data_IF_870373946622
#
_entry.id   IF_870373946622
#
_cell.length_a   1.000
_cell.length_b   1.000
_cell.length_c   1.000
_cell.angle_alpha   90.00
_cell.angle_beta   90.00
_cell.angle_gamma   90.00
#
_symmetry.space_group_name_H-M   'P 1'
#
loop_
_entity.id
_entity.type
_entity.pdbx_description
1 polymer ?
#
# COMPACT_ATOMS: atom_id res chain seq x y z
N UNK A 1 11.41 -22.87 -2.31
CA UNK A 1 12.47 -23.09 -1.50
C UNK A 1 13.20 -24.16 -1.89
N UNK A 2 14.57 -23.95 -1.94
CA UNK A 2 15.40 -25.07 -2.25
C UNK A 2 15.73 -25.76 -1.16
N UNK A 3 15.89 -27.55 -2.07
CA UNK A 3 16.23 -28.59 -1.19
C UNK A 3 17.52 -28.21 0.01
N UNK A 4 17.07 -28.47 1.15
CA UNK A 4 18.03 -27.77 2.25
C UNK A 4 17.81 -26.43 3.05
N UNK A 5 16.86 -25.85 2.57
CA UNK A 5 16.65 -24.21 3.20
C UNK A 5 16.23 -24.51 4.24
N UNK A 6 15.43 -25.71 4.59
CA UNK A 6 14.88 -25.94 5.67
C UNK A 6 15.73 -26.85 6.62
N UNK A 7 16.79 -27.32 6.22
CA UNK A 7 17.86 -28.63 6.96
C UNK A 7 18.00 -27.73 8.25
N UNK A 8 18.59 -28.57 9.70
CA UNK A 8 18.75 -27.74 10.61
C UNK A 8 19.85 -27.17 10.76
N UNK A 9 20.99 -27.25 9.34
CA UNK A 9 21.99 -26.63 8.93
C UNK A 9 22.64 -25.76 8.17
N UNK A 10 21.39 -25.41 7.60
CA UNK A 10 21.52 -24.70 6.21
C UNK A 10 21.19 -23.34 6.86
N UNK A 11 22.31 -22.21 6.09
CA UNK A 11 22.40 -20.91 6.51
C UNK A 11 21.47 -20.51 5.17
N UNK A 12 20.68 -19.08 5.21
CA UNK A 12 20.00 -18.87 4.54
C UNK A 12 20.34 -17.64 4.35
N UNK A 13 20.87 -17.07 3.19
CA UNK A 13 21.27 -15.94 2.83
C UNK A 13 20.55 -14.79 2.00
N UNK A 14 19.30 -15.52 1.55
CA UNK A 14 18.22 -14.97 0.47
C UNK A 14 16.71 -14.66 1.24
N UNK A 15 16.66 -13.50 1.67
CA UNK A 15 15.46 -13.10 2.49
C UNK A 15 14.40 -13.36 1.23
N UNK A 16 12.99 -13.71 1.34
CA UNK A 16 11.99 -14.03 0.46
C UNK A 16 11.08 -12.68 0.74
N UNK A 17 10.66 -11.68 0.12
CA UNK A 17 9.58 -11.00 0.78
C UNK A 17 8.43 -10.93 -0.03
N UNK A 18 7.27 -11.39 0.85
CA UNK A 18 6.11 -11.71 0.08
C UNK A 18 5.41 -10.31 -0.79
N UNK A 19 4.91 -9.75 -1.25
CA UNK A 19 3.89 -8.80 -1.82
C UNK A 19 2.66 -8.62 -2.18
N UNK A 20 2.11 -7.90 -1.38
CA UNK A 20 -0.03 -8.22 -1.47
C UNK A 20 0.36 -6.46 -1.96
N UNK A 21 -0.56 -6.78 -3.13
CA UNK A 21 -0.52 -5.45 -4.01
C UNK A 21 -2.15 -5.33 -4.50
N UNK A 22 -3.09 -6.11 -4.85
CA UNK A 22 -4.59 -5.88 -4.40
C UNK A 22 -5.55 -5.67 -3.55
N UNK A 23 -6.39 -5.50 -3.32
CA UNK A 23 -7.76 -5.14 -2.35
C UNK A 23 -7.68 -6.57 -1.39
N UNK A 24 -7.81 -7.69 -2.72
CA UNK A 24 -7.91 -8.86 -1.51
C UNK A 24 -6.45 -9.25 -1.31
N UNK A 25 -5.65 -8.87 -1.80
CA UNK A 25 -4.01 -9.58 -1.15
C UNK A 25 -3.96 -8.82 0.12
N UNK A 26 -4.12 -7.34 -0.10
CA UNK A 26 -4.25 -6.58 1.58
C UNK A 26 -5.42 -7.62 2.82
N UNK A 27 -6.38 -7.54 2.16
CA UNK A 27 -6.92 -8.43 3.14
C UNK A 27 -6.69 -9.71 3.70
N UNK A 28 -6.07 -10.08 2.96
CA UNK A 28 -5.54 -11.99 3.23
C UNK A 28 -4.10 -11.30 3.75
N UNK A 29 -3.93 -10.86 3.73
CA UNK A 29 -2.23 -10.21 4.06
C UNK A 29 -1.69 -11.24 5.39
N UNK A 30 -2.25 -10.97 6.29
CA UNK A 30 -2.23 -11.79 7.55
C UNK A 30 -2.22 -13.17 7.94
N UNK A 31 -3.65 -13.32 7.45
CA UNK A 31 -4.07 -14.56 6.87
C UNK A 31 -2.81 -15.55 6.30
N UNK A 32 -2.50 -15.39 5.40
CA UNK A 32 -1.62 -15.29 4.57
C UNK A 32 -0.14 -16.26 5.16
N UNK A 33 0.11 -14.77 5.63
CA UNK A 33 1.37 -15.25 6.75
C UNK A 33 1.41 -16.14 7.52
N UNK A 34 -0.34 -15.76 8.33
CA UNK A 34 -0.22 -17.25 9.32
C UNK A 34 -0.37 -18.53 8.65
N UNK A 35 -0.41 -18.82 7.92
CA UNK A 35 -1.06 -19.82 7.38
C UNK A 35 0.78 -20.57 6.86
N UNK A 36 1.69 -19.81 6.16
CA UNK A 36 3.41 -19.48 6.28
C UNK A 36 3.99 -19.99 6.96
N UNK A 37 3.71 -19.26 8.43
CA UNK A 37 4.55 -19.49 9.73
C UNK A 37 4.01 -20.63 10.43
N UNK A 38 2.32 -21.50 9.97
CA UNK A 38 2.37 -22.75 10.65
C UNK A 38 2.48 -23.58 9.69
N UNK A 39 3.78 -23.25 8.74
CA UNK A 39 4.67 -24.25 8.16
C UNK A 39 5.74 -25.21 8.78
N UNK A 40 6.11 -25.95 8.77
CA UNK A 40 7.25 -26.96 9.29
C UNK A 40 8.55 -26.22 9.01
N UNK A 41 9.00 -25.81 9.98
CA UNK A 41 10.93 -25.29 9.86
C UNK A 41 11.03 -23.77 9.28
N UNK A 42 9.95 -23.01 8.45
CA UNK A 42 9.30 -21.52 8.02
C UNK A 42 9.98 -20.78 9.22
N UNK A 43 9.55 -20.57 10.53
CA UNK A 43 9.87 -19.78 11.38
C UNK A 43 11.41 -19.91 11.80
N UNK A 44 11.71 -21.03 12.24
CA UNK A 44 13.59 -21.52 12.43
C UNK A 44 14.10 -20.73 11.13
N UNK A 45 13.45 -21.02 10.08
CA UNK A 45 14.31 -20.57 8.55
C UNK A 45 14.55 -19.06 8.70
N UNK A 46 13.56 -18.33 8.94
CA UNK A 46 13.29 -17.14 9.03
C UNK A 46 14.42 -16.02 10.49
N UNK A 47 14.26 -17.02 11.40
CA UNK A 47 15.26 -16.74 12.55
C UNK A 47 16.79 -16.81 12.72
N UNK A 48 17.42 -17.95 11.72
CA UNK A 48 18.58 -18.15 11.44
C UNK A 48 18.88 -17.06 10.48
N UNK A 49 18.13 -16.43 9.67
CA UNK A 49 18.43 -15.33 8.72
C UNK A 49 18.58 -14.05 9.35
N UNK A 50 18.57 -13.71 10.06
CA UNK A 50 18.27 -12.70 11.58
C UNK A 50 17.41 -12.21 11.95
N UNK A 51 16.12 -13.13 11.85
CA UNK A 51 15.22 -13.09 12.45
C UNK A 51 14.16 -11.74 12.44
N UNK A 52 14.23 -10.88 10.88
CA UNK A 52 13.97 -10.22 10.32
C UNK A 52 12.62 -10.57 9.20
N UNK A 53 11.38 -10.81 9.14
CA UNK A 53 10.71 -10.98 7.92
C UNK A 53 10.19 -9.20 7.54
N UNK A 54 10.84 -9.02 6.20
CA UNK A 54 10.45 -8.37 5.19
C UNK A 54 8.85 -8.30 4.59
N UNK A 55 7.78 -7.59 4.67
CA UNK A 55 6.18 -7.63 3.63
C UNK A 55 6.65 -6.18 2.98
N UNK A 56 6.35 -6.20 2.00
CA UNK A 56 5.79 -5.36 1.07
C UNK A 56 4.79 -5.08 0.40
N UNK A 57 4.24 -3.85 0.88
CA UNK A 57 2.53 -3.48 0.38
C UNK A 57 3.09 -2.79 -0.97
N UNK A 58 2.00 -2.99 -2.15
CA UNK A 58 1.48 -2.23 -2.74
C UNK A 58 0.64 -1.67 -3.15
N UNK A 59 0.96 -0.30 -3.75
CA UNK A 59 0.43 1.41 -3.42
C UNK A 59 -0.70 1.06 -4.45
N UNK A 60 0.33 0.94 -5.91
CA UNK A 60 -0.06 1.45 -6.98
C UNK A 60 -1.18 0.88 -8.38
N UNK A 61 -1.05 -0.97 -7.88
CA UNK A 61 -2.16 -1.76 -8.31
C UNK A 61 -3.41 -1.81 -7.65
N UNK A 62 -2.95 -1.45 -6.26
CA UNK A 62 -4.80 -1.56 -5.46
C UNK A 62 -5.31 -0.18 -5.41
N UNK A 63 -4.42 0.85 -6.18
CA UNK A 63 -5.34 1.68 -6.45
C UNK A 63 -6.28 1.96 -7.67
N UNK A 64 -5.22 1.47 -8.49
CA UNK A 64 -6.25 0.85 -9.96
C UNK A 64 -6.97 -0.68 -9.60
N UNK A 65 -6.91 -1.26 -8.53
CA UNK A 65 -8.17 -2.43 -8.36
C UNK A 65 -9.35 -1.52 -7.34
N UNK A 66 -9.42 -0.85 -6.43
CA UNK A 66 -10.01 -0.41 -5.60
C UNK A 66 -10.25 1.25 -5.43
N UNK A 67 -9.57 2.15 -6.30
CA UNK A 67 -9.80 3.56 -6.15
C UNK A 67 -9.06 3.81 -5.21
N UNK A 68 -8.49 5.10 -4.88
CA UNK A 68 -7.49 5.76 -3.77
C UNK A 68 -7.78 5.44 -2.48
N UNK A 69 -9.09 5.84 -1.93
CA UNK A 69 -9.57 5.63 -0.65
C UNK A 69 -9.42 4.36 -0.39
N UNK A 70 -10.14 3.53 -1.07
CA UNK A 70 -10.12 2.20 -0.40
C UNK A 70 -8.77 1.40 -0.60
N UNK A 71 -7.93 1.67 -1.45
CA UNK A 71 -6.78 1.52 -1.56
C UNK A 71 -5.70 1.68 0.22
N UNK A 72 -6.08 3.21 0.31
CA UNK A 72 -5.22 3.80 1.66
C UNK A 72 -6.00 2.99 2.24
N UNK A 73 -7.20 2.94 2.71
CA UNK A 73 -7.92 2.00 3.79
C UNK A 73 -7.61 0.46 3.64
N UNK A 74 -7.77 -0.13 3.02
CA UNK A 74 -7.03 -1.50 3.12
C UNK A 74 -5.89 -1.64 3.48
N UNK A 75 -4.38 -0.50 2.94
CA UNK A 75 -3.38 -0.69 3.17
C UNK A 75 -3.10 -0.07 4.65
N UNK A 76 -4.12 0.43 5.94
CA UNK A 76 -3.96 0.56 6.89
C UNK A 76 -4.35 -0.20 7.76
N UNK A 77 -5.56 -0.70 7.18
CA UNK A 77 -5.67 -1.99 8.05
C UNK A 77 -5.20 -3.54 7.56
N UNK A 78 -4.71 -3.69 6.43
CA UNK A 78 -3.17 -4.71 6.23
C UNK A 78 -1.99 -4.15 7.55
N UNK A 79 -1.90 -3.15 7.62
CA UNK A 79 -0.56 -2.87 8.72
C UNK A 79 -0.90 -3.13 10.08
N UNK A 80 -2.33 -2.83 10.58
CA UNK A 80 -2.54 -3.59 11.74
C UNK A 80 -3.05 -4.71 11.98
N UNK A 81 -3.06 -5.17 11.11
CA UNK A 81 -3.50 -6.90 10.98
C UNK A 81 -2.47 -7.38 10.86
N UNK A 82 -1.17 -7.27 10.39
CA UNK A 82 0.19 -7.90 10.44
C UNK A 82 0.80 -7.07 11.64
N UNK A 83 0.98 -5.65 12.05
CA UNK A 83 1.34 -5.96 13.24
C UNK A 83 0.40 -6.85 14.42
N UNK A 84 -0.35 -6.86 14.47
CA UNK A 84 -1.10 -7.71 15.61
C UNK A 84 -0.38 -9.41 15.06
N UNK A 85 -0.06 -9.98 14.25
CA UNK A 85 0.39 -11.21 13.71
C UNK A 85 2.07 -11.18 14.21
N UNK A 86 2.41 -10.33 14.10
CA UNK A 86 3.82 -10.22 14.16
C UNK A 86 4.76 -10.02 15.48
N UNK A 87 3.67 -9.20 16.82
CA UNK A 87 3.76 -9.67 18.07
C UNK A 87 3.63 -10.98 18.58
N UNK A 88 2.51 -11.59 17.97
CA UNK A 88 2.60 -12.90 17.95
C UNK A 88 4.10 -14.08 18.07
N UNK A 89 4.14 -13.73 16.64
CA UNK A 89 5.25 -14.11 16.22
C UNK A 89 6.63 -13.92 16.87
N UNK A 90 6.80 -12.49 17.43
CA UNK A 90 7.97 -12.06 18.16
C UNK A 90 8.14 -12.50 19.69
N UNK A 91 7.08 -13.06 19.98
CA UNK A 91 6.69 -13.27 21.68
C UNK A 91 6.97 -14.67 21.25
N UNK A 92 6.80 -15.88 19.82
CA UNK A 92 7.04 -17.05 20.42
C UNK A 92 7.82 -17.43 19.21
N UNK A 93 8.63 -17.25 18.33
CA UNK A 93 9.40 -17.21 17.70
C UNK A 93 10.89 -16.33 17.45
N UNK A 94 10.82 -14.78 18.17
CA UNK A 94 11.73 -14.10 17.96
C UNK A 94 11.62 -13.70 16.47
N UNK A 95 10.66 -13.15 16.15
CA UNK A 95 10.51 -12.55 14.68
C UNK A 95 9.83 -11.62 14.87
N UNK A 96 10.75 -10.14 13.90
CA UNK A 96 10.64 -8.72 14.23
C UNK A 96 9.77 -8.88 12.67
N UNK A 97 9.02 -8.02 12.36
CA UNK A 97 8.16 -7.35 11.02
C UNK A 97 8.98 -5.76 10.51
N UNK A 98 9.50 -6.11 9.63
CA UNK A 98 10.04 -4.68 8.96
C UNK A 98 8.91 -4.24 7.65
N UNK A 99 8.28 -3.09 8.00
CA UNK A 99 7.24 -3.17 6.72
C UNK A 99 8.38 -2.49 5.47
N UNK A 100 7.80 -3.01 4.32
CA UNK A 100 8.34 -2.43 2.77
C UNK A 100 7.51 -1.82 1.91
N UNK A 101 7.37 -0.60 1.83
CA UNK A 101 6.55 0.40 1.05
C UNK A 101 6.85 0.40 -0.15
N UNK A 102 6.30 -0.14 -1.11
CA UNK A 102 6.61 -0.41 -2.37
C UNK A 102 6.46 1.06 -3.14
N UNK A 103 6.25 1.08 -4.01
CA UNK A 103 6.64 2.64 -5.29
C UNK A 103 5.19 3.10 -4.84
N UNK A 104 4.68 3.98 -5.20
CA UNK A 104 3.76 4.73 -4.85
C UNK A 104 2.97 4.59 -3.31
N UNK A 105 3.29 4.66 -2.60
CA UNK A 105 3.38 5.08 -1.18
C UNK A 105 3.76 6.50 -1.07
N UNK A 106 2.79 6.66 0.08
CA UNK A 106 2.80 8.34 0.21
C UNK A 106 3.86 8.41 0.85
N UNK A 107 5.08 7.35 1.59
CA UNK A 107 6.08 8.01 1.86
C UNK A 107 7.25 8.36 0.80
N UNK A 108 7.38 7.34 -0.27
CA UNK A 108 7.89 7.23 -1.40
C UNK A 108 7.67 8.09 -2.70
N UNK A 109 6.66 8.78 -2.18
CA UNK A 109 6.13 9.07 -3.82
C UNK A 109 5.47 10.30 -3.83
N UNK A 110 6.18 11.36 -4.04
CA UNK A 110 5.45 12.69 -4.14
C UNK A 110 4.01 13.18 -3.22
N UNK A 111 3.78 12.79 -2.43
CA UNK A 111 2.24 12.62 -2.02
C UNK A 111 2.31 13.71 -0.96
N UNK A 112 3.63 14.20 -0.19
CA UNK A 112 3.43 14.88 1.03
C UNK A 112 4.61 15.09 1.80
N UNK A 113 5.16 15.47 2.32
CA UNK A 113 6.07 15.42 3.66
C UNK A 113 6.55 14.18 4.28
N UNK A 114 7.74 13.06 3.73
CA UNK A 114 8.27 12.02 4.40
C UNK A 114 8.07 11.66 6.04
N UNK A 115 7.84 12.87 6.80
CA UNK A 115 8.56 13.11 7.94
C UNK A 115 6.74 12.60 8.35
N UNK A 116 5.63 13.62 8.28
CA UNK A 116 4.35 13.16 8.52
C UNK A 116 3.48 12.04 8.30
N UNK A 117 4.45 11.60 6.82
CA UNK A 117 3.91 9.94 6.20
C UNK A 117 4.37 8.82 7.01
N UNK A 118 5.45 8.79 7.73
CA UNK A 118 6.06 8.01 8.22
C UNK A 118 5.30 8.51 9.84
N UNK A 119 4.77 9.35 10.31
CA UNK A 119 4.31 9.72 11.39
C UNK A 119 2.74 9.13 11.51
N UNK A 120 2.42 8.90 10.26
CA UNK A 120 1.02 8.93 10.16
C UNK A 120 0.78 6.91 9.88
N UNK A 121 1.36 6.34 9.94
CA UNK A 121 1.42 5.05 10.04
C UNK A 121 0.86 4.64 11.39
N UNK A 122 0.50 3.02 11.17
CA UNK A 122 -0.31 2.94 12.18
C UNK A 122 0.52 2.34 13.43
N UNK A 123 0.12 2.46 14.47
CA UNK A 123 1.20 1.92 15.81
C UNK A 123 1.73 0.80 16.09
N UNK A 124 3.37 0.85 16.20
CA UNK A 124 3.82 -0.55 15.91
C UNK A 124 4.27 -1.05 14.14
N UNK A 125 4.22 -0.39 13.03
CA UNK A 125 4.79 -0.82 11.80
C UNK A 125 5.93 -0.01 11.62
N UNK A 126 6.29 1.30 12.53
CA UNK A 126 7.89 1.66 12.53
C UNK A 126 8.36 1.79 13.96
N UNK A 127 9.79 0.47 13.96
CA UNK A 127 10.16 -0.05 15.13
C UNK A 127 11.97 -0.03 14.81
N UNK A 128 12.13 1.33 14.89
CA UNK A 128 13.65 1.38 14.80
C UNK A 128 13.85 1.03 13.33
N UNK A 129 13.18 0.92 12.12
CA UNK A 129 13.35 0.70 10.95
C UNK A 129 11.93 1.24 9.91
N UNK A 130 12.38 1.68 8.64
CA UNK A 130 11.29 1.53 7.72
C UNK A 130 11.78 0.95 6.67
N UNK A 131 11.48 0.29 5.50
CA UNK A 131 11.85 0.36 3.87
C UNK A 131 10.80 1.32 3.25
N UNK A 132 11.72 1.63 2.28
CA UNK A 132 11.05 2.32 1.42
C UNK A 132 11.26 2.37 -0.09
N UNK A 133 10.66 2.20 -0.95
CA UNK A 133 11.03 2.00 -2.46
C UNK A 133 10.90 3.28 -3.32
N UNK A 134 12.36 4.26 -3.39
CA UNK A 134 11.93 5.56 -4.35
C UNK A 134 12.02 5.13 -5.77
N UNK A 135 11.60 6.08 -6.47
CA UNK A 135 11.95 5.70 -7.85
C UNK A 135 13.18 6.42 -8.25
N UNK A 136 13.78 5.92 -9.52
CA UNK A 136 15.16 6.64 -10.01
C UNK A 136 15.35 8.09 -10.22
N UNK A 137 14.26 8.64 -10.37
CA UNK A 137 14.34 10.20 -10.86
C UNK A 137 14.01 10.98 -9.31
N UNK A 138 12.79 10.05 -8.64
CA UNK A 138 12.87 10.92 -6.93
C UNK A 138 14.27 10.72 -6.40
N UNK A 139 15.15 9.64 -6.42
CA UNK A 139 16.42 9.37 -5.95
C UNK A 139 17.51 10.57 -6.40
N UNK A 140 17.01 10.67 -7.93
CA UNK A 140 18.16 11.69 -7.96
C UNK A 140 17.72 12.92 -7.80
N UNK A 141 16.50 14.01 -7.84
CA UNK A 141 16.13 14.70 -7.65
C UNK A 141 16.60 14.95 -5.28
N UNK A 142 15.92 14.19 -5.08
CA UNK A 142 16.33 14.41 -3.55
C UNK A 142 18.00 14.43 -3.68
N UNK A 143 18.82 13.54 -3.61
CA UNK A 143 20.03 12.93 -2.92
C UNK A 143 21.06 13.03 -4.05
N UNK A 144 21.45 13.83 -5.66
CA UNK A 144 22.23 14.53 -6.18
C UNK A 144 22.65 15.30 -5.69
N UNK A 145 22.39 16.33 -4.90
CA UNK A 145 22.92 17.84 -4.07
C UNK A 145 23.16 16.73 -2.73
N UNK A 146 24.18 17.29 -2.21
CA UNK A 146 24.71 16.93 -0.72
C UNK A 146 24.38 17.51 0.19
N UNK A 147 23.94 18.86 0.07
CA UNK A 147 23.71 19.34 0.90
C UNK A 147 21.62 19.20 1.11
N UNK A 148 20.87 19.00 0.08
CA UNK A 148 19.23 18.53 -0.18
C UNK A 148 19.70 16.93 0.52
N UNK A 149 20.35 16.00 -0.16
CA UNK A 149 20.71 14.80 0.61
C UNK A 149 20.44 14.67 2.04
N UNK A 150 21.40 15.50 2.55
CA UNK A 150 21.55 15.48 4.09
C UNK A 150 20.04 15.88 4.47
N UNK A 151 19.48 16.90 4.23
CA UNK A 151 17.87 17.07 4.86
C UNK A 151 17.36 16.14 4.14
N UNK A 152 17.44 15.66 3.80
CA UNK A 152 16.41 14.41 3.25
C UNK A 152 16.17 12.84 3.88
N UNK A 153 17.81 12.36 4.10
CA UNK A 153 18.07 11.23 5.05
C UNK A 153 18.15 12.05 6.15
N UNK A 154 18.43 13.29 7.10
CA UNK A 154 18.04 13.82 8.52
C UNK A 154 16.08 13.66 8.74
N UNK A 155 15.21 13.99 7.64
CA UNK A 155 14.20 14.05 8.08
C UNK A 155 13.42 12.51 7.85
N UNK A 156 14.18 11.47 7.48
CA UNK A 156 13.50 10.46 7.81
C UNK A 156 13.89 9.36 8.86
N UNK A 157 15.49 10.23 9.13
CA UNK A 157 16.23 9.21 10.45
C UNK A 157 15.04 9.67 11.61
N UNK A 158 15.04 11.42 11.47
CA UNK A 158 14.37 12.00 12.32
C UNK A 158 12.80 11.47 13.17
N UNK A 159 11.99 10.94 11.81
CA UNK A 159 10.65 10.67 12.15
C UNK A 159 10.74 9.24 12.43
N UNK A 160 11.71 8.51 11.68
CA UNK A 160 11.68 7.05 12.25
C UNK A 160 12.16 6.45 14.05
N UNK A 161 12.88 7.85 14.17
CA UNK A 161 13.41 7.61 15.38
C UNK A 161 12.37 7.79 16.75
N UNK A 162 11.33 9.14 15.99
CA UNK A 162 9.95 9.73 16.82
C UNK A 162 8.93 8.82 16.98
N UNK A 163 8.50 8.07 15.90
CA UNK A 163 7.52 6.71 15.59
C UNK A 163 7.87 6.24 16.44
N UNK A 164 9.20 5.84 16.36
CA UNK A 164 10.12 4.38 17.44
C UNK A 164 10.08 4.53 19.03
N UNK A 165 10.58 6.09 19.57
CA UNK A 165 10.52 6.81 20.79
C UNK A 165 9.40 7.00 21.37
N UNK A 166 8.86 7.97 20.84
CA UNK A 166 7.90 8.55 21.41
C UNK A 166 6.59 8.51 21.54
N UNK A 167 6.63 7.25 20.11
CA UNK A 167 5.09 6.36 20.00
C UNK A 167 4.06 8.04 19.68
N UNK A 168 3.89 9.04 18.94
CA UNK A 168 3.18 9.79 18.50
C UNK A 168 1.62 9.24 18.20
N UNK A 169 1.63 8.21 17.37
CA UNK A 169 0.47 8.12 16.89
C UNK A 169 -0.08 6.89 17.71
N UNK A 170 -1.56 7.10 17.89
CA UNK A 170 -2.49 6.56 19.09
C UNK A 170 -2.88 5.76 17.68
N UNK A 171 -3.80 4.27 18.43
CA UNK A 171 -4.86 3.71 17.87
C UNK A 171 -6.30 4.52 17.06
N UNK A 172 -6.85 4.02 16.29
CA UNK A 172 -7.74 4.97 15.98
C UNK A 172 -8.82 4.15 16.55
N UNK A 173 -10.00 5.15 17.13
CA UNK A 173 -10.95 4.84 17.73
C UNK A 173 -11.45 3.91 17.23
N UNK A 174 -12.48 3.15 17.53
CA UNK A 174 -13.22 1.99 17.21
C UNK A 174 -14.66 2.52 15.57
N UNK A 175 -14.74 3.37 16.56
CA UNK A 175 -16.04 4.50 15.51
C UNK A 175 -15.26 4.91 14.23
N UNK A 176 -14.33 5.23 14.11
CA UNK A 176 -13.32 5.89 13.18
C UNK A 176 -13.30 4.85 11.95
N UNK A 177 -12.93 3.51 12.48
CA UNK A 177 -12.34 2.52 11.75
C UNK A 177 -13.72 2.04 10.79
N UNK A 178 -15.33 1.70 11.85
CA UNK A 178 -16.29 1.47 11.29
C UNK A 178 -16.83 2.35 10.15
N UNK A 179 -16.39 4.05 10.63
CA UNK A 179 -17.21 4.87 9.17
C UNK A 179 -15.85 4.49 8.13
N UNK A 180 -14.64 4.73 8.08
CA UNK A 180 -13.79 4.33 7.16
C UNK A 180 -13.94 3.05 6.54
N UNK A 181 -14.81 1.92 7.05
CA UNK A 181 -15.15 0.46 6.40
C UNK A 181 -16.15 0.71 5.93
N UNK A 182 -16.98 1.80 5.80
CA UNK A 182 -18.72 1.90 5.62
C UNK A 182 -18.14 2.66 3.91
N UNK A 183 -17.24 3.62 4.15
CA UNK A 183 -16.64 4.16 3.22
C UNK A 183 -16.07 4.10 2.08
N UNK A 184 -14.87 3.14 2.73
CA UNK A 184 -14.40 2.43 1.77
C UNK A 184 -15.51 1.28 0.53
N UNK A 185 -16.24 0.46 1.40
CA UNK A 185 -17.16 -0.19 0.91
C UNK A 185 -18.03 0.27 -0.02
N UNK A 186 -18.96 1.29 0.08
CA UNK A 186 -18.89 1.86 -0.98
C UNK A 186 -18.45 2.75 -1.95
N UNK A 187 -17.39 3.58 -1.80
CA UNK A 187 -16.17 3.98 -2.48
C UNK A 187 -15.67 2.63 -3.29
N UNK A 188 -15.18 1.89 -3.38
CA UNK A 188 -14.72 0.38 -4.26
C UNK A 188 -15.81 0.05 -4.93
N UNK A 189 -17.18 0.20 -4.59
CA UNK A 189 -18.18 -0.03 -5.33
C UNK A 189 -18.55 1.12 -6.53
N UNK A 190 -18.68 2.00 -6.22
CA UNK A 190 -18.70 2.92 -7.27
C UNK A 190 -17.35 3.15 -8.04
N UNK A 191 -16.00 3.23 -7.89
CA UNK A 191 -14.87 3.11 -8.59
C UNK A 191 -15.23 1.96 -9.74
N UNK A 192 -15.30 0.10 -8.90
CA UNK A 192 -15.35 -0.69 -10.07
C UNK A 192 -16.47 -0.61 -11.03
N UNK A 193 -17.94 -0.23 -10.72
CA UNK A 193 -18.91 0.26 -11.40
C UNK A 193 -18.27 0.49 -12.79
N UNK A 194 -17.63 1.94 -12.57
CA UNK A 194 -17.07 3.02 -13.29
C UNK A 194 -16.14 2.29 -14.26
N UNK A 195 -15.25 1.51 -13.79
CA UNK A 195 -13.77 1.50 -14.12
C UNK A 195 -13.71 -0.28 -15.22
N UNK A 196 -14.56 -1.12 -14.41
CA UNK A 196 -14.73 -2.93 -14.62
C UNK A 196 -16.35 -2.91 -15.10
N UNK A 197 -17.25 -2.35 -14.94
CA UNK A 197 -18.31 -2.97 -15.15
C UNK A 197 -19.16 -2.13 -15.98
N UNK A 198 -18.42 -0.67 -16.42
CA UNK A 198 -19.08 -0.13 -17.53
C UNK A 198 -19.10 -0.72 -18.72
N UNK A 199 -20.17 -1.14 -19.46
CA UNK A 199 -19.41 -1.38 -21.21
C UNK A 199 -18.84 -0.67 -22.07
N UNK A 200 -18.10 -1.04 -22.85
CA UNK A 200 -17.48 0.35 -23.39
C UNK A 200 -15.95 1.00 -22.76
N UNK A 201 -15.98 1.15 -21.29
CA UNK A 201 -14.73 1.80 -21.06
C UNK A 201 -13.32 1.13 -20.90
N UNK A 202 -13.16 -0.04 -20.97
CA UNK A 202 -11.98 -0.58 -21.85
C UNK A 202 -11.39 -0.25 -23.06
N UNK A 203 -12.47 -0.27 -24.09
CA UNK A 203 -12.61 0.08 -25.22
C UNK A 203 -12.20 1.78 -25.31
N UNK A 204 -13.05 2.62 -24.45
CA UNK A 204 -12.81 4.12 -24.47
C UNK A 204 -11.48 4.12 -23.93
N UNK A 205 -10.75 3.74 -23.10
CA UNK A 205 -9.60 3.76 -22.12
C UNK A 205 -8.52 3.88 -23.61
N UNK A 206 -8.38 2.26 -23.57
CA UNK A 206 -7.79 2.38 -25.25
C UNK A 206 -7.63 3.29 -26.25
N UNK A 207 -8.45 3.61 -26.57
CA UNK A 207 -8.96 4.28 -27.61
C UNK A 207 -8.47 6.06 -27.63
N UNK A 208 -8.84 6.44 -26.13
CA UNK A 208 -8.91 8.18 -25.69
C UNK A 208 -7.67 8.15 -24.98
N UNK A 209 -6.37 7.18 -24.96
CA UNK A 209 -5.68 7.21 -24.17
C UNK A 209 -3.43 6.82 -24.56
N UNK A 210 -3.15 7.93 -24.91
CA UNK A 210 -1.87 7.53 -25.72
C UNK A 210 -1.04 6.13 -24.76
N UNK A 211 -2.02 5.38 -24.85
CA UNK A 211 -1.05 3.68 -24.04
C UNK A 211 -0.21 3.11 -24.80
N UNK A 212 -0.70 3.02 -25.69
CA UNK A 212 -0.01 2.23 -26.94
C UNK A 212 1.60 2.81 -27.49
N UNK A 213 1.45 4.19 -26.86
CA UNK A 213 2.77 4.64 -26.90
C UNK A 213 3.99 4.85 -25.72
N UNK A 214 3.03 4.84 -24.60
CA UNK A 214 3.54 4.89 -23.44
C UNK A 214 3.96 3.48 -23.03
N UNK A 215 3.02 2.41 -23.69
CA UNK A 215 3.56 0.80 -23.75
C UNK A 215 4.98 0.40 -24.20
N UNK A 216 5.33 1.53 -25.47
CA UNK A 216 7.03 1.76 -26.16
C UNK A 216 7.96 2.46 -25.20
N UNK A 217 7.62 2.88 -24.28
CA UNK A 217 8.70 3.76 -23.52
C UNK A 217 8.91 3.29 -22.30
N UNK A 218 10.60 3.16 -22.18
CA UNK A 218 10.95 2.35 -21.00
C UNK A 218 10.84 2.80 -19.62
N UNK A 219 9.48 3.11 -19.20
CA UNK A 219 8.82 3.91 -18.32
C UNK A 219 9.21 2.58 -16.83
N UNK A 220 9.87 2.63 -16.25
CA UNK A 220 9.70 1.35 -15.09
C UNK A 220 10.70 0.26 -15.46
N UNK A 221 10.83 -0.76 -14.55
CA UNK A 221 11.70 -2.01 -15.03
C UNK A 221 10.67 -2.98 -15.35
N UNK A 222 9.83 -2.67 -15.93
CA UNK A 222 8.98 -4.06 -15.98
C UNK A 222 8.22 -3.66 -17.38
N UNK A 223 7.75 -4.53 -18.61
CA UNK A 223 6.69 -4.56 -19.75
C UNK A 223 5.43 -3.60 -19.36
N UNK A 224 4.55 -2.89 -19.63
CA UNK A 224 3.22 -2.33 -19.28
C UNK A 224 2.33 -3.14 -18.92
N UNK A 225 2.31 -4.59 -19.61
CA UNK A 225 1.02 -5.52 -19.40
C UNK A 225 2.36 -6.85 -18.93
N UNK A 226 1.17 -7.26 -18.27
CA UNK A 226 1.34 -8.89 -17.76
C UNK A 226 0.95 -9.64 -18.78
N UNK A 227 0.35 -9.49 -19.72
CA UNK A 227 -0.11 -10.18 -20.71
C UNK A 227 -0.66 -9.22 -21.77
N UNK A 228 -1.03 -10.04 -23.00
CA UNK A 228 -1.64 -9.59 -24.35
C UNK A 228 -2.56 -7.95 -23.56
N UNK A 229 -2.76 -6.79 -24.54
CA UNK A 229 -3.32 -5.82 -23.64
C UNK A 229 -4.77 -6.09 -24.19
N UNK A 230 -5.55 -6.58 -23.43
CA UNK A 230 -7.33 -6.89 -23.62
C UNK A 230 -8.18 -6.10 -22.78
N UNK A 231 -7.72 -6.50 -21.20
CA UNK A 231 -8.33 -5.87 -20.44
C UNK A 231 -7.43 -4.92 -19.00
N UNK A 232 -8.38 -3.91 -18.74
CA UNK A 232 -7.67 -3.11 -17.90
C UNK A 232 -7.23 -3.98 -16.24
N UNK A 233 -7.38 -4.86 -15.94
CA UNK A 233 -7.20 -6.00 -15.44
C UNK A 233 -5.30 -6.59 -15.50
N UNK A 234 -5.62 -6.50 -16.62
CA UNK A 234 -3.79 -7.15 -17.01
C UNK A 234 -2.63 -5.89 -17.51
N UNK A 235 -3.59 -4.84 -16.65
CA UNK A 235 -2.67 -3.25 -17.21
C UNK A 235 -1.66 -3.29 -16.08
N UNK A 236 -0.35 -3.43 -15.79
CA UNK A 236 0.09 -2.76 -14.56
C UNK A 236 -0.33 -0.97 -14.02
N UNK A 237 0.04 -0.98 -13.09
CA UNK A 237 -0.40 0.48 -12.63
C UNK A 237 0.06 1.69 -13.12
N UNK A 238 1.46 1.60 -13.84
CA UNK A 238 2.54 2.87 -14.36
C UNK A 238 1.49 3.62 -15.39
N UNK A 239 1.66 2.44 -16.57
CA UNK A 239 0.63 2.50 -17.96
C UNK A 239 -0.84 2.61 -17.85
N UNK A 240 -1.42 2.53 -16.56
CA UNK A 240 -2.55 3.06 -16.12
C UNK A 240 -2.98 4.32 -15.20
N UNK A 241 -2.10 5.02 -14.62
CA UNK A 241 -2.12 6.06 -14.46
C UNK A 241 -1.48 7.05 -15.13
N UNK A 242 -0.37 6.75 -15.67
CA UNK A 242 0.41 7.91 -16.84
C UNK A 242 -0.78 8.03 -17.87
N UNK A 243 -1.53 7.34 -18.83
CA UNK A 243 -2.54 7.49 -19.56
C UNK A 243 -3.26 8.39 -19.30
N UNK A 244 -4.02 7.96 -17.92
CA UNK A 244 -4.95 9.50 -17.71
C UNK A 244 -4.26 10.81 -17.51
N UNK A 245 -3.06 10.13 -16.69
CA UNK A 245 -1.74 12.01 -16.49
C UNK A 245 -2.00 12.46 -17.57
N UNK A 246 -1.56 11.96 -18.82
CA UNK A 246 -1.25 12.33 -20.25
C UNK A 246 -2.74 13.11 -20.66
N UNK A 247 -3.33 12.57 -20.36
CA UNK A 247 -5.08 13.07 -21.29
C UNK A 247 -5.57 14.08 -20.21
N UNK A 248 -4.57 14.45 -18.94
CA UNK A 248 -5.17 15.63 -18.08
C UNK A 248 -6.29 15.07 -17.60
N UNK A 249 -6.49 13.71 -17.28
CA UNK A 249 -7.67 13.54 -16.15
C UNK A 249 -7.22 12.77 -14.95
N UNK A 250 -7.92 13.22 -14.03
CA UNK A 250 -7.43 12.67 -12.52
C UNK A 250 -8.91 11.43 -12.17
N UNK A 251 -8.93 10.94 -13.11
CA UNK A 251 -10.26 9.88 -12.73
C UNK A 251 -9.63 8.55 -11.83
N UNK A 252 -8.06 8.25 -11.22
CA UNK A 252 -7.58 7.50 -10.47
C UNK A 252 -7.59 7.64 -9.35
N UNK A 253 -7.91 9.33 -9.41
CA UNK A 253 -7.66 10.22 -8.00
C UNK A 253 -8.83 9.68 -7.09
N UNK A 254 -9.87 10.77 -6.29
CA UNK A 254 -10.27 10.24 -5.32
C UNK A 254 -11.79 10.13 -6.01
N UNK A 255 -12.23 9.27 -7.10
CA UNK A 255 -13.27 9.33 -7.76
C UNK A 255 -14.07 7.73 -7.11
N UNK A 256 -14.92 7.96 -6.51
CA UNK A 256 -16.10 6.95 -5.63
C UNK A 256 -16.10 7.65 -4.36
N UNK A 257 -15.14 8.44 -3.53
CA UNK A 257 -15.17 8.87 -2.08
C UNK A 257 -16.41 9.99 -2.12
N UNK A 258 -17.02 10.74 -3.57
CA UNK A 258 -17.76 11.51 -2.80
C UNK A 258 -19.40 10.69 -2.67
N UNK A 259 -19.53 9.71 -3.52
CA UNK A 259 -20.49 8.70 -3.44
C UNK A 259 -20.65 8.12 -2.03
N UNK A 260 -19.30 7.52 -1.50
CA UNK A 260 -19.04 6.86 -0.16
C UNK A 260 -20.17 8.21 1.02
N UNK A 261 -19.09 9.49 0.72
CA UNK A 261 -19.68 10.41 1.83
C UNK A 261 -21.25 10.42 1.87
N UNK A 262 -21.73 10.87 0.53
CA UNK A 262 -23.41 10.98 0.06
C UNK A 262 -24.07 9.94 0.20
N UNK A 263 -23.78 8.83 0.46
CA UNK A 263 -24.58 7.27 1.21
C UNK A 263 -24.14 7.18 2.72
N UNK A 264 -22.87 7.99 2.89
CA UNK A 264 -22.77 7.23 4.73
C UNK A 264 -23.64 8.70 5.22
N UNK A 265 -23.71 9.91 4.48
CA UNK A 265 -24.67 10.93 5.47
C UNK A 265 -26.18 10.75 5.25
N UNK A 266 -26.54 10.12 4.32
CA UNK A 266 -27.78 10.00 3.77
C UNK A 266 -29.13 10.67 3.90
N UNK A 267 -30.08 10.62 3.60
CA UNK A 267 -31.37 11.57 3.16
C UNK A 267 -32.12 11.57 4.72
N UNK A 268 -31.68 11.37 5.80
CA UNK A 268 -31.70 11.04 7.55
C UNK A 268 -32.32 12.38 8.21
N UNK A 269 -33.07 12.22 9.17
CA UNK A 269 -33.27 13.37 9.47
C UNK A 269 -31.70 14.02 10.13
N UNK A 270 -32.14 15.83 10.08
CA UNK A 270 -30.87 16.51 10.33
C UNK A 270 -29.63 16.46 11.23
N UNK A 271 -30.30 15.89 12.55
CA UNK A 271 -29.72 15.63 13.81
C UNK A 271 -28.71 14.52 13.43
N UNK A 272 -29.57 13.45 12.84
CA UNK A 272 -28.56 12.51 12.07
C UNK A 272 -27.12 12.59 11.40
N UNK A 273 -27.51 13.31 10.49
CA UNK A 273 -26.43 13.80 9.31
C UNK A 273 -25.42 14.65 9.82
N UNK A 274 -26.36 15.22 10.80
CA UNK A 274 -24.99 16.26 11.63
C UNK A 274 -24.38 15.52 12.87
N UNK A 275 -24.51 14.66 13.01
CA UNK A 275 -23.80 13.56 13.99
C UNK A 275 -23.11 12.88 13.27
N UNK A 276 -22.85 12.46 11.87
CA UNK A 276 -22.54 11.76 11.11
C UNK A 276 -21.27 12.39 10.34
N UNK A 277 -21.78 13.85 10.02
CA UNK A 277 -20.95 14.99 9.58
C UNK A 277 -19.97 15.13 10.64
N UNK A 278 -20.11 15.23 11.82
CA UNK A 278 -18.68 14.92 12.75
C UNK A 278 -17.85 14.00 13.13
N UNK A 279 -18.04 12.94 12.67
CA UNK A 279 -17.52 11.70 12.40
C UNK A 279 -16.46 11.97 10.99
N UNK A 280 -16.56 12.67 10.71
CA UNK A 280 -15.87 12.89 9.28
C UNK A 280 -15.03 13.76 9.10
N UNK A 281 -15.38 14.97 10.52
CA UNK A 281 -14.72 15.93 10.48
C UNK A 281 -13.00 15.37 11.86
#
# INVERSE_FOLDING_TARGET
LMRGTLDRNAEVDLIVVPLFETIDDLRNAAPIMRQFYAQTGIARMIRRSGGEQDIMLGYSDSNKDGGIFTSNWELYCAEIALVDLFEELANKYDIQLRMFHGRGGTVGRGGGPSYEAILAQPPGTVRGQIRLTEQGEVIASKYANPEIGRRNLETLVAATLEATMLKPTKPAPKTFLEVADALSAVSTKAYRALVYETPGFTEYFFAATPLKELAQLNIGSRPASRKALQKIEDLRAIPWSFSWGQCRLTLPGWYGFGSAVTAYLGDGPVKTRKARLALLQ
#
